data_IF_903998883142
#
_entry.id   IF_903998883142
#
_cell.length_a   1.000
_cell.length_b   1.000
_cell.length_c   1.000
_cell.angle_alpha   90.00
_cell.angle_beta   90.00
_cell.angle_gamma   90.00
#
_symmetry.space_group_name_H-M   'P 1'
#
loop_
_entity.id
_entity.type
_entity.pdbx_description
1 polymer ?
#
# COMPACT_ATOMS: atom_id res chain seq x y z
N UNK A 1 46.91 -15.07 -20.14
CA UNK A 1 47.13 -13.87 -18.87
C UNK A 1 46.42 -12.49 -19.04
N UNK A 2 46.42 -11.70 -19.93
CA UNK A 2 45.90 -10.47 -20.43
C UNK A 2 44.41 -10.27 -20.32
N UNK A 3 44.12 -11.73 -21.02
CA UNK A 3 42.61 -11.94 -21.31
C UNK A 3 41.97 -12.17 -19.42
N UNK A 4 42.49 -12.96 -18.36
CA UNK A 4 42.43 -12.75 -17.52
C UNK A 4 42.21 -12.01 -16.26
N UNK A 5 43.23 -11.37 -16.37
CA UNK A 5 43.25 -10.13 -15.96
C UNK A 5 42.30 -8.80 -16.32
N UNK A 6 41.73 -9.11 -17.78
CA UNK A 6 41.03 -8.01 -18.33
C UNK A 6 39.18 -8.50 -17.90
N UNK A 7 39.43 -9.84 -17.54
CA UNK A 7 37.74 -10.31 -16.98
C UNK A 7 37.94 -9.70 -15.89
N UNK A 8 38.68 -10.24 -14.82
CA UNK A 8 38.67 -9.85 -13.25
C UNK A 8 38.33 -8.45 -12.99
N UNK A 9 39.24 -7.35 -14.09
CA UNK A 9 38.51 -6.02 -13.85
C UNK A 9 37.41 -5.86 -14.05
N UNK A 10 36.98 -6.24 -15.02
CA UNK A 10 35.41 -5.93 -15.65
C UNK A 10 34.26 -6.80 -14.46
N UNK A 11 34.93 -8.09 -13.87
CA UNK A 11 33.77 -8.40 -12.60
C UNK A 11 33.85 -7.62 -11.36
N UNK A 12 35.33 -7.23 -11.18
CA UNK A 12 35.26 -5.99 -9.95
C UNK A 12 34.43 -4.88 -10.26
N UNK A 13 34.29 -4.02 -11.68
CA UNK A 13 33.62 -3.12 -12.08
C UNK A 13 32.43 -3.41 -12.07
N UNK A 14 31.57 -4.36 -12.60
CA UNK A 14 30.70 -5.30 -11.95
C UNK A 14 29.45 -5.07 -10.65
N UNK A 15 30.74 -5.74 -9.82
CA UNK A 15 30.60 -5.43 -8.22
C UNK A 15 30.29 -4.23 -7.72
N UNK A 16 31.41 -3.20 -8.10
CA UNK A 16 30.95 -2.00 -7.93
C UNK A 16 29.67 -1.47 -8.53
N UNK A 17 29.01 -1.42 -9.71
CA UNK A 17 28.10 -0.70 -10.18
C UNK A 17 26.80 -1.54 -9.42
N UNK A 18 26.80 -3.06 -8.85
CA UNK A 18 25.77 -3.40 -8.06
C UNK A 18 25.72 -2.92 -7.16
N UNK A 19 26.82 -2.09 -6.25
CA UNK A 19 26.93 -2.02 -4.47
C UNK A 19 26.38 -0.58 -5.08
N UNK A 20 26.92 0.32 -5.83
CA UNK A 20 25.92 1.76 -6.38
C UNK A 20 24.77 1.11 -6.53
N UNK A 21 24.17 0.59 -7.40
CA UNK A 21 22.78 0.05 -7.62
C UNK A 21 21.97 -0.08 -6.31
N UNK A 22 22.73 -1.17 -5.23
CA UNK A 22 22.06 -1.38 -3.89
C UNK A 22 22.02 0.09 -3.40
N UNK A 23 22.94 1.23 -3.20
CA UNK A 23 23.01 2.52 -2.73
C UNK A 23 21.37 3.00 -2.99
N UNK A 24 21.37 3.30 -4.22
CA UNK A 24 20.03 3.81 -4.77
C UNK A 24 19.14 3.07 -4.42
N UNK A 25 19.30 1.82 -4.59
CA UNK A 25 17.49 1.00 -3.87
C UNK A 25 16.98 1.48 -2.38
N UNK A 26 18.23 1.46 -1.75
CA UNK A 26 18.45 1.92 -0.29
C UNK A 26 17.65 3.58 0.22
N UNK A 27 18.23 4.44 -0.47
CA UNK A 27 17.64 5.71 -0.67
C UNK A 27 16.24 5.59 -1.56
N UNK A 28 15.91 4.42 -2.09
CA UNK A 28 14.27 4.82 -2.34
C UNK A 28 13.82 4.10 -1.65
N UNK A 29 13.89 3.18 -0.80
CA UNK A 29 13.59 2.52 0.16
C UNK A 29 12.86 3.20 1.51
N UNK A 30 13.65 4.16 1.96
CA UNK A 30 14.14 5.32 2.52
C UNK A 30 12.60 6.10 2.46
N UNK A 31 12.58 6.41 1.18
CA UNK A 31 11.85 7.26 0.72
C UNK A 31 10.31 6.84 0.66
N UNK A 32 10.27 5.56 0.46
CA UNK A 32 8.93 4.62 0.09
C UNK A 32 8.68 4.99 2.10
N UNK A 33 9.64 4.59 3.05
CA UNK A 33 9.03 4.36 3.80
C UNK A 33 8.66 5.41 4.39
N UNK A 34 9.50 6.78 4.30
CA UNK A 34 8.69 8.28 5.20
C UNK A 34 7.45 8.05 4.12
N UNK A 35 7.34 7.88 3.10
CA UNK A 35 5.96 8.15 2.09
C UNK A 35 4.76 7.24 2.83
N UNK A 36 5.09 5.97 3.19
CA UNK A 36 4.33 5.38 4.04
C UNK A 36 3.83 5.55 5.41
N UNK A 37 4.88 5.88 6.03
CA UNK A 37 4.39 6.54 7.52
C UNK A 37 3.47 7.96 7.58
N UNK A 38 3.62 8.39 6.19
CA UNK A 38 2.89 10.00 6.09
C UNK A 38 1.37 9.51 5.98
N UNK A 39 1.54 8.29 4.87
CA UNK A 39 0.16 7.71 4.08
C UNK A 39 -0.48 7.11 5.28
N UNK A 40 -0.08 6.49 6.50
CA UNK A 40 -0.51 6.02 7.90
C UNK A 40 -1.14 7.17 8.43
N UNK A 41 -0.46 7.76 8.48
CA UNK A 41 -0.50 9.65 9.74
C UNK A 41 -2.59 10.34 8.90
N UNK A 42 -2.28 10.19 7.32
CA UNK A 42 -3.28 10.42 7.22
C UNK A 42 -4.79 9.54 7.08
N UNK A 43 -4.22 8.64 6.96
CA UNK A 43 -5.36 7.17 7.32
C UNK A 43 -6.20 7.41 8.44
N UNK A 44 -4.74 7.65 9.98
CA UNK A 44 -5.03 7.99 11.33
C UNK A 44 -6.17 9.13 11.14
N UNK A 45 -5.89 10.37 10.78
CA UNK A 45 -6.43 11.75 10.92
C UNK A 45 -8.01 11.18 10.31
N UNK A 46 -7.67 10.98 9.09
CA UNK A 46 -9.08 10.11 8.19
C UNK A 46 -10.06 9.46 9.09
N UNK A 47 -9.62 8.60 10.16
CA UNK A 47 -10.50 7.40 10.88
C UNK A 47 -11.04 9.04 11.97
N UNK A 48 -10.14 9.58 11.99
CA UNK A 48 -10.82 10.64 13.34
C UNK A 48 -12.07 11.86 12.88
N UNK A 49 -11.67 11.79 11.66
CA UNK A 49 -12.73 12.75 10.99
C UNK A 49 -14.16 11.84 10.58
N UNK A 50 -13.92 10.81 10.60
CA UNK A 50 -14.88 10.58 10.44
C UNK A 50 -15.97 9.67 11.56
N UNK A 51 -14.88 9.38 12.90
CA UNK A 51 -16.13 9.19 13.97
C UNK A 51 -16.31 10.44 14.40
N UNK A 52 -15.88 11.84 13.69
CA UNK A 52 -16.89 12.95 14.16
C UNK A 52 -18.20 13.36 13.06
N UNK A 53 -17.75 12.58 12.19
CA UNK A 53 -18.88 12.48 11.24
C UNK A 53 -20.11 11.94 11.84
N UNK A 54 -19.90 10.54 12.37
CA UNK A 54 -20.78 9.73 12.92
C UNK A 54 -21.45 10.30 14.22
N UNK A 55 -20.80 11.09 15.06
CA UNK A 55 -21.33 11.50 16.00
C UNK A 55 -22.09 12.60 15.62
N UNK A 56 -21.62 13.90 14.60
CA UNK A 56 -22.66 14.66 14.54
C UNK A 56 -24.16 14.26 13.62
N UNK A 57 -23.64 13.14 12.85
CA UNK A 57 -25.21 13.02 12.14
C UNK A 57 -25.40 11.70 13.40
N UNK A 58 -25.29 11.44 14.26
CA UNK A 58 -25.97 10.76 15.27
C UNK A 58 -26.48 11.53 15.85
N UNK A 59 -25.87 12.96 16.29
CA UNK A 59 -26.72 13.45 17.16
C UNK A 59 -27.73 14.64 16.12
N UNK A 60 -27.53 14.88 14.99
CA UNK A 60 -28.51 15.39 14.10
C UNK A 60 -29.80 14.24 13.87
N UNK A 61 -29.91 13.35 13.84
CA UNK A 61 -30.92 11.76 14.14
C UNK A 61 -31.49 12.76 15.27
N UNK A 62 -30.80 12.29 16.43
CA UNK A 62 -31.47 13.23 17.73
C UNK A 62 -32.56 14.11 17.66
N UNK A 63 -31.66 15.44 16.89
CA UNK A 63 -32.46 16.73 16.94
C UNK A 63 -33.94 16.42 15.95
N UNK A 64 -33.44 15.84 15.28
CA UNK A 64 -34.23 15.75 13.82
C UNK A 64 -36.04 14.84 14.77
N UNK A 65 -35.65 13.90 15.53
CA UNK A 65 -36.49 13.11 16.11
C UNK A 65 -37.23 13.47 17.38
N UNK A 66 -36.33 15.23 18.33
CA UNK A 66 -37.01 15.73 19.08
C UNK A 66 -37.74 16.79 18.13
N UNK A 67 -37.71 17.36 17.02
CA UNK A 67 -38.10 18.14 16.27
C UNK A 67 -39.38 17.24 15.89
N UNK A 68 -39.55 16.55 15.54
CA UNK A 68 -41.00 15.45 15.26
C UNK A 68 -41.66 15.37 16.04
N UNK A 69 -41.53 14.89 17.52
CA UNK A 69 -41.55 15.02 19.15
C UNK A 69 -42.66 16.38 19.03
N UNK A 70 -41.88 17.11 19.06
CA UNK A 70 -42.64 18.79 18.89
C UNK A 70 -43.98 19.00 18.14
N UNK A 71 -43.30 18.97 17.08
CA UNK A 71 -44.34 19.32 16.08
C UNK A 71 -45.89 18.30 15.91
N UNK A 72 -45.72 16.88 16.62
CA UNK A 72 -46.60 16.51 17.18
C UNK A 72 -47.53 17.07 18.54
N UNK A 73 -46.66 17.53 19.14
CA UNK A 73 -47.14 18.37 20.18
C UNK A 73 -47.96 19.72 19.94
N UNK A 74 -47.27 20.18 19.23
CA UNK A 74 -48.02 21.72 18.12
C UNK A 74 -49.40 21.42 17.27
N UNK A 75 -49.43 20.00 16.99
CA UNK A 75 -50.41 19.29 16.28
C UNK A 75 -51.24 19.14 17.13
N UNK A 76 -51.28 18.67 18.39
CA UNK A 76 -52.37 18.23 19.22
C UNK A 76 -53.23 19.31 19.67
N UNK A 77 -52.26 20.65 20.02
CA UNK A 77 -52.53 21.83 20.61
C UNK A 77 -53.40 22.69 19.78
N UNK A 78 -53.00 22.46 18.34
CA UNK A 78 -53.98 22.65 17.09
C UNK A 78 -55.52 22.13 16.82
N UNK A 79 -55.04 21.05 17.10
CA UNK A 79 -57.10 20.20 17.17
C UNK A 79 -57.77 20.87 18.19
N UNK A 80 -57.11 21.17 19.47
CA UNK A 80 -57.40 21.63 20.43
C UNK A 80 -58.07 22.96 20.36
N UNK A 81 -57.41 23.82 19.76
CA UNK A 81 -57.84 25.32 18.99
C UNK A 81 -58.75 25.26 18.41
N UNK A 82 -58.93 24.37 17.25
CA UNK A 82 -60.04 24.34 16.16
C UNK A 82 -60.83 23.56 17.41
N UNK A 83 -61.60 23.13 17.74
CA UNK A 83 -62.17 22.13 18.85
C UNK A 83 -62.64 23.83 19.46
N UNK A 84 -62.07 24.29 20.38
CA UNK A 84 -62.68 25.35 20.98
C UNK A 84 -63.37 26.14 20.28
N UNK A 85 -62.79 26.36 19.18
CA UNK A 85 -62.79 27.79 18.04
C UNK A 85 -64.57 27.41 17.67
N UNK A 86 -64.87 26.18 17.17
CA UNK A 86 -65.95 25.38 16.74
C UNK A 86 -67.29 25.30 17.84
N UNK A 87 -66.60 24.87 19.02
CA UNK A 87 -67.39 25.11 20.63
C UNK A 87 -68.42 26.90 20.13
N UNK A 88 -67.13 27.78 20.62
CA UNK A 88 -67.11 28.89 20.84
C UNK A 88 -68.24 29.98 19.52
N UNK A 89 -67.88 29.58 18.16
CA UNK A 89 -68.96 29.56 17.23
C UNK A 89 -70.26 28.99 17.77
N UNK A 90 -70.34 27.63 17.84
CA UNK A 90 -71.81 27.38 17.99
C UNK A 90 -72.34 28.02 19.34
N UNK A 91 -71.74 28.18 20.47
CA UNK A 91 -72.07 28.97 21.42
C UNK A 91 -72.46 30.85 21.30
N UNK A 92 -71.94 30.97 20.37
CA UNK A 92 -71.82 32.87 19.88
C UNK A 92 -73.47 32.22 18.87
N UNK A 93 -73.62 31.55 18.05
CA UNK A 93 -74.80 31.19 17.73
C UNK A 93 -76.02 31.38 18.42
N UNK A 94 -76.02 30.48 19.55
CA UNK A 94 -76.79 30.12 20.26
C UNK A 94 -77.01 31.74 21.01
N UNK A 95 -76.22 32.25 21.55
CA UNK A 95 -76.42 33.57 22.06
C UNK A 95 -76.84 34.62 21.01
N UNK A 96 -76.66 34.60 19.70
CA UNK A 96 -77.00 34.92 18.78
C UNK A 96 -78.74 35.23 18.66
N UNK A 97 -79.30 33.86 18.32
CA UNK A 97 -80.20 33.37 18.37
C UNK A 97 -81.28 33.62 19.45
N UNK A 98 -80.68 33.77 20.95
CA UNK A 98 -81.69 33.78 21.95
C UNK A 98 -81.53 35.97 22.25
N UNK A 99 -80.48 36.22 22.05
CA UNK A 99 -80.37 37.47 21.85
C UNK A 99 -81.39 38.33 20.66
N UNK A 100 -81.52 37.93 19.92
CA UNK A 100 -82.91 38.05 18.58
C UNK A 100 -84.47 37.96 19.13
N UNK A 101 -84.29 36.44 19.79
CA UNK A 101 -85.56 36.61 20.53
C UNK A 101 -86.07 37.22 21.74
N UNK A 102 -85.22 38.12 22.15
CA UNK A 102 -85.49 39.35 23.18
C UNK A 102 -85.81 39.93 21.66
N UNK A 103 -85.78 40.59 21.63
CA UNK A 103 -86.44 41.88 20.57
C UNK A 103 -85.63 42.96 20.34
N UNK A 104 -85.90 44.13 20.80
CA UNK A 104 -85.40 45.50 21.42
C UNK A 104 -84.57 45.40 22.51
N UNK A 105 -84.63 44.63 23.54
CA UNK A 105 -83.20 44.12 24.77
C UNK A 105 -82.44 43.85 24.56
N UNK A 106 -82.55 42.90 23.18
CA UNK A 106 -81.54 41.74 23.10
C UNK A 106 -80.51 42.44 21.69
N UNK A 107 -81.05 43.66 21.34
CA UNK A 107 -79.76 43.85 20.41
C UNK A 107 -78.26 44.45 20.65
N UNK A 108 -78.08 44.66 21.77
CA UNK A 108 -76.71 45.17 22.07
C UNK A 108 -76.19 43.62 22.16
N UNK A 109 -76.58 42.52 22.92
CA UNK A 109 -76.31 41.32 23.26
C UNK A 109 -75.91 40.54 21.78
N UNK A 110 -76.80 40.74 20.76
CA UNK A 110 -76.63 40.27 19.56
C UNK A 110 -75.41 40.82 18.73
N UNK A 111 -74.94 41.97 18.82
CA UNK A 111 -73.79 42.97 18.30
C UNK A 111 -72.85 41.99 18.76
N UNK A 112 -72.54 41.55 20.03
CA UNK A 112 -71.65 41.13 20.89
C UNK A 112 -71.16 39.48 20.49
N UNK A 113 -72.81 39.19 20.39
CA UNK A 113 -72.61 37.57 20.01
C UNK A 113 -71.79 37.34 18.67
N UNK A 114 -72.61 38.02 17.86
CA UNK A 114 -71.92 38.07 16.22
C UNK A 114 -69.96 38.33 15.81
N UNK A 115 -69.98 39.15 16.81
CA UNK A 115 -68.69 39.50 17.04
C UNK A 115 -67.90 38.23 17.34
N UNK A 116 -68.20 37.52 18.44
CA UNK A 116 -67.42 36.45 19.11
C UNK A 116 -67.94 35.76 18.26
N UNK A 117 -68.61 35.20 17.50
CA UNK A 117 -68.69 34.20 16.23
C UNK A 117 -67.72 34.21 15.39
N UNK A 118 -67.26 35.76 14.75
CA UNK A 118 -66.74 36.11 14.01
C UNK A 118 -65.19 35.88 14.29
N UNK A 119 -64.72 36.04 15.56
CA UNK A 119 -63.56 35.83 16.17
C UNK A 119 -63.68 34.18 16.33
N UNK A 120 -64.26 33.67 16.93
CA UNK A 120 -64.30 32.16 16.40
C UNK A 120 -64.07 31.37 15.25
N UNK A 121 -64.55 31.94 14.31
CA UNK A 121 -64.31 31.49 12.69
C UNK A 121 -63.22 32.04 12.49
N UNK A 122 -62.85 32.72 12.65
CA UNK A 122 -61.43 33.32 12.12
C UNK A 122 -60.01 32.29 12.92
N UNK A 123 -60.51 32.25 14.62
CA UNK A 123 -59.44 31.35 15.34
C UNK A 123 -59.59 30.19 14.37
N UNK A 124 -60.41 29.31 14.49
CA UNK A 124 -60.66 27.78 13.31
C UNK A 124 -59.83 27.78 12.22
N UNK A 125 -60.33 29.27 11.36
CA UNK A 125 -59.39 29.22 10.06
C UNK A 125 -57.57 29.34 10.65
N UNK A 126 -57.68 30.40 11.28
CA UNK A 126 -56.25 29.78 12.01
C UNK A 126 -55.23 28.47 12.02
N UNK A 127 -56.27 27.90 13.08
CA UNK A 127 -56.08 26.72 13.38
C UNK A 127 -55.63 25.85 12.47
N UNK A 128 -56.47 25.88 11.64
CA UNK A 128 -56.78 24.99 9.86
C UNK A 128 -55.55 25.38 9.48
N UNK A 129 -54.70 26.38 9.21
CA UNK A 129 -53.32 26.84 8.65
C UNK A 129 -52.15 26.54 9.34
N UNK A 130 -52.56 26.67 10.54
CA UNK A 130 -51.53 25.93 11.47
C UNK A 130 -51.00 24.57 11.33
N UNK A 131 -52.33 23.83 11.32
CA UNK A 131 -52.57 21.93 11.11
C UNK A 131 -51.50 22.06 9.00
N UNK A 132 -51.53 22.95 8.57
CA UNK A 132 -51.49 22.81 7.14
C UNK A 132 -49.61 23.17 7.25
N UNK A 133 -49.08 24.15 8.00
CA UNK A 133 -47.99 24.09 8.30
C UNK A 133 -47.24 23.18 9.21
N UNK A 134 -48.05 22.68 10.32
CA UNK A 134 -47.29 21.60 10.60
C UNK A 134 -47.55 20.34 9.65
N UNK A 135 -47.99 19.93 8.62
CA UNK A 135 -47.91 18.84 8.09
C UNK A 135 -46.56 19.13 6.98
N UNK A 136 -46.20 20.33 6.60
CA UNK A 136 -45.42 20.42 5.72
C UNK A 136 -44.03 20.45 6.66
N UNK A 137 -44.43 20.56 7.72
CA UNK A 137 -43.10 20.75 8.67
C UNK A 137 -42.50 19.10 8.75
N UNK A 138 -43.94 18.34 9.60
CA UNK A 138 -43.76 16.90 8.95
C UNK A 138 -42.96 16.13 8.28
N UNK A 139 -43.68 16.23 6.66
CA UNK A 139 -42.88 16.22 5.78
C UNK A 139 -41.43 16.22 5.09
N UNK A 140 -41.00 17.63 5.72
CA UNK A 140 -39.36 18.07 5.73
C UNK A 140 -38.77 17.61 6.61
N UNK A 141 -39.31 17.09 7.79
CA UNK A 141 -38.82 15.90 9.00
C UNK A 141 -38.44 14.35 8.25
N UNK A 142 -39.63 14.17 7.97
CA UNK A 142 -39.45 12.64 7.42
C UNK A 142 -38.03 12.33 6.38
N UNK A 143 -38.15 13.84 5.14
CA UNK A 143 -37.00 13.71 4.53
C UNK A 143 -35.38 14.03 4.88
N UNK A 144 -35.70 14.81 6.00
CA UNK A 144 -34.53 14.74 6.69
C UNK A 144 -34.14 13.96 7.72
N UNK A 145 -34.62 13.03 8.06
CA UNK A 145 -34.39 11.70 8.31
C UNK A 145 -33.84 10.61 7.47
N UNK A 146 -34.50 10.50 6.30
CA UNK A 146 -33.94 9.97 5.24
C UNK A 146 -32.80 10.16 4.69
N UNK A 147 -32.13 11.47 4.94
CA UNK A 147 -30.81 11.80 4.62
C UNK A 147 -29.83 11.23 5.58
N UNK A 148 -30.48 11.50 6.76
CA UNK A 148 -29.74 11.17 8.36
C UNK A 148 -29.50 9.82 7.83
N UNK A 149 -30.13 8.97 7.88
CA UNK A 149 -30.03 7.52 7.86
C UNK A 149 -29.25 6.42 6.49
N UNK A 150 -29.09 7.41 5.03
CA UNK A 150 -28.01 7.40 4.19
C UNK A 150 -26.64 8.09 4.87
N UNK A 151 -26.67 9.02 5.49
CA UNK A 151 -25.43 9.51 5.87
C UNK A 151 -24.70 8.55 6.64
N UNK A 152 -25.19 8.45 7.83
CA UNK A 152 -25.04 7.21 8.88
C UNK A 152 -24.31 6.10 7.84
N UNK A 153 -25.02 5.08 7.00
CA UNK A 153 -24.37 4.10 5.64
C UNK A 153 -23.39 4.97 5.29
N UNK A 154 -23.34 5.66 5.10
CA UNK A 154 -22.18 5.98 4.00
C UNK A 154 -20.63 6.46 5.06
N UNK A 155 -20.65 7.01 6.25
CA UNK A 155 -19.83 6.64 7.40
C UNK A 155 -19.65 5.46 7.77
N UNK A 156 -20.41 4.70 7.54
CA UNK A 156 -20.04 3.16 8.19
C UNK A 156 -19.13 2.52 6.80
N UNK A 157 -19.70 2.75 5.82
CA UNK A 157 -18.68 2.33 4.66
C UNK A 157 -17.48 3.01 4.84
N UNK A 158 -17.57 4.51 4.77
CA UNK A 158 -16.34 5.04 4.78
C UNK A 158 -15.22 4.65 5.84
N UNK A 159 -15.62 4.35 7.33
CA UNK A 159 -15.25 3.81 8.26
C UNK A 159 -14.16 2.94 7.69
N UNK A 160 -14.91 1.51 7.07
CA UNK A 160 -14.70 0.30 6.59
C UNK A 160 -13.23 0.65 5.70
N UNK A 161 -13.53 1.67 4.49
CA UNK A 161 -12.54 1.70 3.52
C UNK A 161 -11.47 2.44 3.96
N UNK A 162 -11.49 3.32 4.99
CA UNK A 162 -10.42 3.66 5.91
C UNK A 162 -9.41 2.47 6.63
N UNK A 163 -10.58 1.86 6.92
CA UNK A 163 -9.25 0.81 7.63
C UNK A 163 -8.59 -0.09 7.04
N UNK A 164 -9.73 -0.44 5.92
CA UNK A 164 -9.03 -1.37 5.06
C UNK A 164 -7.74 -0.68 4.09
N UNK A 165 -7.86 0.74 4.00
CA UNK A 165 -6.20 1.39 3.63
C UNK A 165 -5.36 1.60 4.73
N UNK A 166 -5.40 1.20 5.75
CA UNK A 166 -4.78 1.60 7.02
C UNK A 166 -3.41 -0.12 6.95
N UNK A 167 -4.75 -0.61 6.98
CA UNK A 167 -4.23 -2.55 7.15
C UNK A 167 -3.45 -2.08 5.44
N UNK A 168 -3.61 -1.75 4.62
CA UNK A 168 -2.82 -1.50 3.40
C UNK A 168 -1.11 -1.43 3.57
N UNK A 169 -1.29 0.14 4.22
CA UNK A 169 -0.09 0.83 4.61
C UNK A 169 0.20 0.41 6.26
N UNK A 170 0.24 -0.51 6.77
CA UNK A 170 0.65 -1.84 7.50
C UNK A 170 1.64 -2.66 6.30
N UNK A 171 0.90 -3.22 5.41
CA UNK A 171 1.53 -4.43 4.45
C UNK A 171 2.37 -3.94 3.71
N UNK A 172 2.63 -2.69 3.15
CA UNK A 172 3.68 -1.42 2.78
C UNK A 172 4.75 -1.30 3.09
N UNK A 173 4.89 -1.10 4.61
CA UNK A 173 5.69 -0.91 5.69
C UNK A 173 6.38 -2.34 6.28
N UNK A 174 5.37 -3.60 6.47
CA UNK A 174 6.37 -4.32 6.29
C UNK A 174 6.94 -5.23 5.50
N UNK A 175 6.78 -4.66 3.94
CA UNK A 175 7.35 -5.00 2.89
C UNK A 175 8.67 -4.33 2.72
N UNK A 176 8.19 -2.85 3.03
CA UNK A 176 9.63 -2.33 2.63
C UNK A 176 10.49 -2.43 3.75
N UNK A 177 10.46 -3.07 5.23
CA UNK A 177 11.63 -3.52 6.36
C UNK A 177 12.14 -4.85 5.44
N UNK A 178 11.47 -5.40 4.53
CA UNK A 178 11.86 -6.69 4.31
C UNK A 178 12.76 -6.68 3.23
N UNK A 179 12.07 -5.64 2.07
CA UNK A 179 12.85 -4.89 1.46
C UNK A 179 15.03 -4.42 2.11
N UNK A 180 14.13 -3.50 3.15
CA UNK A 180 15.92 -3.17 3.48
C UNK A 180 16.62 -4.41 4.00
N UNK A 181 15.97 -5.40 4.57
CA UNK A 181 16.97 -6.67 5.78
C UNK A 181 17.76 -7.22 3.86
N UNK A 182 16.82 -7.49 2.84
CA UNK A 182 17.38 -8.31 1.35
C UNK A 182 18.60 -7.36 0.76
N UNK A 183 18.72 -5.98 0.94
CA UNK A 183 19.63 -4.56 0.47
C UNK A 183 21.04 -5.38 1.26
N UNK A 184 20.78 -5.55 2.95
CA UNK A 184 22.00 -5.42 3.52
C UNK A 184 22.30 -6.98 3.14
N UNK A 185 21.89 -8.17 2.66
CA UNK A 185 22.11 -9.43 2.55
C UNK A 185 22.84 -8.73 1.16
N UNK A 186 22.40 -8.72 0.52
CA UNK A 186 22.78 -8.08 -0.97
C UNK A 186 24.26 -7.65 -0.77
N UNK A 187 24.40 -6.01 0.25
CA UNK A 187 25.74 -5.51 0.45
C UNK A 187 27.02 -6.40 0.82
N UNK A 188 26.54 -7.41 2.01
CA UNK A 188 27.62 -8.41 2.62
C UNK A 188 27.74 -9.55 1.86
N UNK A 189 26.94 -9.69 0.47
CA UNK A 189 27.67 -10.97 -0.96
C UNK A 189 28.56 -10.22 -1.56
N UNK A 190 28.29 -9.08 -2.05
CA UNK A 190 28.80 -7.90 -2.81
C UNK A 190 30.09 -8.12 -2.32
N UNK A 191 30.57 -7.59 -1.06
CA UNK A 191 31.57 -7.42 -0.10
C UNK A 191 32.27 -8.93 -0.06
N UNK A 192 32.12 -10.20 0.12
CA UNK A 192 32.59 -11.02 0.17
C UNK A 192 33.23 -11.38 -1.54
N UNK A 193 32.50 -11.42 -2.33
CA UNK A 193 32.49 -11.15 -3.55
C UNK A 193 34.08 -10.55 -3.74
N UNK A 194 34.32 -9.46 -3.66
CA UNK A 194 35.18 -8.79 -3.92
C UNK A 194 36.82 -9.22 -2.94
N UNK A 195 36.19 -9.75 -1.58
CA UNK A 195 37.13 -10.46 -1.01
C UNK A 195 37.76 -11.80 -2.45
N UNK A 196 36.62 -12.69 -2.19
CA UNK A 196 37.07 -13.85 -3.66
C UNK A 196 37.68 -13.22 -5.14
N UNK A 197 37.55 -12.25 -5.69
CA UNK A 197 37.85 -11.65 -6.59
C UNK A 197 39.94 -11.48 -6.25
N UNK A 198 39.98 -10.81 -5.09
CA UNK A 198 41.48 -10.58 -4.62
C UNK A 198 41.88 -11.83 -4.42
N UNK A 199 41.34 -12.74 -3.75
CA UNK A 199 41.86 -14.21 -4.12
C UNK A 199 42.36 -14.82 -5.22
N UNK A 200 41.24 -15.05 -5.93
CA UNK A 200 41.72 -15.27 -7.33
C UNK A 200 42.66 -14.71 -8.37
N UNK A 201 42.91 -13.14 -8.33
CA UNK A 201 44.09 -12.56 -8.38
C UNK A 201 45.22 -12.96 -8.18
N UNK A 202 45.63 -13.39 -6.63
CA UNK A 202 46.61 -14.46 -6.19
C UNK A 202 46.75 -15.71 -7.09
N UNK A 203 45.83 -16.44 -6.82
CA UNK A 203 45.86 -17.73 -7.34
C UNK A 203 46.63 -17.79 -9.13
N UNK A 204 45.82 -16.47 -9.76
CA UNK A 204 46.10 -16.44 -11.20
C UNK A 204 47.86 -15.96 -11.10
N UNK A 205 48.33 -15.21 -10.40
CA UNK A 205 50.22 -14.97 -10.32
C UNK A 205 50.62 -15.83 -10.24
N UNK A 206 49.96 -17.35 -9.20
CA UNK A 206 50.76 -18.43 -8.60
C UNK A 206 51.06 -19.37 -10.08
N UNK A 207 49.83 -18.96 -10.81
CA UNK A 207 49.39 -20.28 -11.72
C UNK A 207 50.66 -19.48 -13.27
N UNK A 208 50.73 -18.19 -13.00
CA UNK A 208 51.89 -17.76 -14.19
C UNK A 208 53.26 -18.01 -13.75
N UNK A 209 53.59 -18.28 -12.72
CA UNK A 209 54.93 -18.37 -11.91
C UNK A 209 54.85 -19.37 -12.22
N UNK A 210 54.07 -20.73 -11.89
CA UNK A 210 53.95 -21.91 -12.47
C UNK A 210 54.62 -22.31 -13.64
N UNK A 211 53.21 -21.42 -14.29
CA UNK A 211 53.72 -21.82 -16.09
C UNK A 211 54.97 -21.33 -16.98
N UNK A 212 55.46 -20.68 -15.91
CA UNK A 212 56.91 -20.00 -16.71
C UNK A 212 57.94 -21.20 -16.38
N UNK A 213 58.01 -21.70 -15.00
CA UNK A 213 58.58 -22.99 -14.44
C UNK A 213 58.81 -23.73 -15.31
N UNK A 214 57.18 -24.46 -15.55
CA UNK A 214 56.66 -25.51 -16.57
C UNK A 214 57.40 -25.37 -17.96
N UNK A 215 57.80 -24.05 -18.08
CA UNK A 215 58.58 -23.58 -19.95
C UNK A 215 59.74 -23.80 -19.51
N UNK A 216 60.55 -23.26 -18.46
CA UNK A 216 61.74 -23.46 -18.59
C UNK A 216 62.36 -25.24 -18.59
N UNK A 217 61.48 -26.05 -17.38
CA UNK A 217 61.37 -27.14 -17.15
C UNK A 217 61.44 -27.99 -18.83
N UNK A 218 60.37 -27.72 -19.40
CA UNK A 218 60.09 -28.53 -21.28
C UNK A 218 61.63 -28.25 -22.02
N UNK A 219 61.77 -26.68 -22.12
CA UNK A 219 63.38 -26.21 -22.03
C UNK A 219 64.28 -27.42 -21.79
N UNK A 220 64.65 -27.44 -21.03
CA UNK A 220 65.68 -28.25 -20.22
C UNK A 220 65.41 -29.75 -20.41
N UNK A 221 64.23 -30.43 -20.56
CA UNK A 221 63.71 -31.78 -21.27
C UNK A 221 64.11 -31.83 -22.75
N UNK A 222 63.91 -30.95 -23.31
CA UNK A 222 64.12 -31.13 -24.85
C UNK A 222 65.72 -30.92 -25.24
N UNK A 223 66.25 -29.81 -24.15
CA UNK A 223 67.57 -29.97 -24.75
C UNK A 223 68.39 -31.11 -23.97
N UNK A 224 68.15 -31.90 -22.93
CA UNK A 224 68.68 -33.35 -22.57
C UNK A 224 68.29 -34.30 -23.84
N UNK A 225 67.07 -34.59 -24.23
CA UNK A 225 66.65 -35.38 -25.21
C UNK A 225 67.61 -35.08 -26.82
N UNK A 226 68.03 -33.77 -26.62
CA UNK A 226 68.66 -33.70 -28.52
C UNK A 226 70.05 -34.26 -27.92
N UNK A 227 70.23 -34.25 -26.59
CA UNK A 227 72.09 -34.37 -26.21
C UNK A 227 71.76 -35.94 -26.00
N UNK A 228 71.01 -36.88 -25.37
CA UNK A 228 70.42 -37.75 -25.00
C UNK A 228 70.31 -38.87 -26.79
N UNK A 229 69.50 -38.10 -28.09
CA UNK A 229 69.69 -38.50 -29.51
C UNK A 229 70.79 -38.63 -29.73
N UNK A 230 71.57 -37.50 -29.51
CA UNK A 230 73.63 -37.39 -30.07
C UNK A 230 73.98 -38.53 -29.22
N UNK A 231 73.93 -38.70 -27.93
CA UNK A 231 74.80 -40.06 -27.80
C UNK A 231 74.19 -41.95 -27.93
N UNK A 232 73.06 -41.56 -28.30
CA UNK A 232 72.51 -43.03 -28.87
C UNK A 232 73.27 -43.13 -30.55
N UNK A 233 72.80 -41.85 -31.22
CA UNK A 233 73.57 -42.14 -32.71
C UNK A 233 75.23 -42.21 -32.04
N UNK A 234 75.71 -41.95 -31.37
CA UNK A 234 77.79 -42.54 -31.03
C UNK A 234 77.46 -43.64 -30.68
N UNK A 235 76.79 -44.29 -30.09
CA UNK A 235 76.24 -45.71 -29.09
C UNK A 235 76.43 -46.60 -30.49
N UNK A 236 74.97 -46.29 -31.60
CA UNK A 236 75.33 -46.85 -32.42
C UNK A 236 76.18 -47.37 -33.31
N UNK A 237 76.97 -46.00 -33.78
CA UNK A 237 78.33 -46.04 -34.26
C UNK A 237 79.63 -47.21 -33.64
N UNK A 238 79.57 -46.90 -32.55
CA UNK A 238 80.32 -47.78 -31.48
C UNK A 238 80.14 -49.55 -32.28
N UNK A 239 78.42 -49.45 -31.88
CA UNK A 239 78.01 -50.52 -31.69
C UNK A 239 77.90 -51.81 -33.08
N UNK A 240 77.85 -50.48 -34.19
CA UNK A 240 78.34 -51.19 -36.07
C UNK A 240 79.71 -51.43 -36.25
N UNK A 241 80.59 -50.77 -35.41
CA UNK A 241 82.12 -51.17 -35.20
C UNK A 241 82.83 -52.59 -34.60
N UNK A 242 81.95 -52.38 -33.58
CA UNK A 242 82.43 -54.01 -32.72
C UNK A 242 81.52 -55.02 -33.66
N UNK A 243 80.41 -55.09 -33.94
CA UNK A 243 79.97 -55.50 -35.02
C UNK A 243 81.28 -56.11 -35.85
N UNK A 244 81.34 -55.52 -36.66
CA UNK A 244 82.44 -55.11 -37.78
C UNK A 244 83.83 -56.16 -37.37
N UNK A 245 84.64 -55.38 -36.22
CA UNK A 245 85.69 -56.03 -35.47
C UNK A 245 85.16 -57.71 -35.25
N UNK A 246 83.94 -57.99 -34.26
CA UNK A 246 83.54 -59.34 -34.16
C UNK A 246 83.90 -59.73 -35.21
N UNK A 247 83.39 -59.57 -36.78
CA UNK A 247 83.04 -60.36 -37.82
C UNK A 247 84.70 -60.60 -38.49
N UNK A 248 85.48 -59.75 -38.17
CA UNK A 248 86.88 -59.66 -39.12
C UNK A 248 87.48 -60.96 -37.57
N UNK A 249 87.63 -60.71 -36.29
CA UNK A 249 87.87 -61.50 -35.74
C UNK A 249 87.27 -63.13 -35.36
N UNK A 250 86.22 -63.26 -36.28
CA UNK A 250 85.66 -64.79 -36.57
C UNK A 250 85.91 -65.21 -38.07
N UNK A 251 86.59 -64.40 -39.17
CA UNK A 251 86.75 -64.77 -40.18
C UNK A 251 88.39 -65.09 -39.90
N UNK A 252 88.95 -64.36 -38.91
CA UNK A 252 90.64 -64.40 -38.85
C UNK A 252 90.88 -66.55 -37.87
N UNK A 253 89.72 -66.71 -37.34
CA UNK A 253 89.49 -67.72 -36.69
C UNK A 253 89.29 -68.67 -37.22
N UNK A 254 88.53 -68.70 -38.54
CA UNK A 254 88.13 -69.49 -39.39
C UNK A 254 89.49 -70.09 -39.75
N UNK A 255 90.28 -69.19 -40.81
CA UNK A 255 91.41 -69.85 -41.00
C UNK A 255 92.40 -70.56 -40.67
N UNK A 256 92.46 -70.64 -39.05
CA UNK A 256 93.11 -71.58 -38.09
C UNK A 256 91.94 -72.87 -37.76
N UNK A 257 91.09 -73.01 -38.29
CA UNK A 257 90.20 -74.05 -38.31
C UNK A 257 90.36 -74.75 -39.51
N UNK A 258 91.27 -75.70 -39.43
CA UNK A 258 91.68 -76.80 -40.68
C UNK A 258 91.43 -78.12 -39.57
#
# INVERSE_FOLDING_TARGET
MKNAVGIINEVYKHVDDVTVSMDNVSNSIHYSTETAIQGSDVVEQTVNQMVEIDKNVSTSAEKISMLNEKSNEIRQISFIIQSISEQTNLLALNAAIEAARAGEHGKGFAVVADEVRKLAEQSSNSALQINEIIQDIEDGIEDSMGLVNLGVSSAKEGMKLVNESGKAFGEIKDSILAGTTKISEVNIAMENMKNHIAEVVVHIEDVSKTSIEVNNYSQNVAASSEEMSASMEEVSSVSHELARMSNELEVAIQEFKL
#
